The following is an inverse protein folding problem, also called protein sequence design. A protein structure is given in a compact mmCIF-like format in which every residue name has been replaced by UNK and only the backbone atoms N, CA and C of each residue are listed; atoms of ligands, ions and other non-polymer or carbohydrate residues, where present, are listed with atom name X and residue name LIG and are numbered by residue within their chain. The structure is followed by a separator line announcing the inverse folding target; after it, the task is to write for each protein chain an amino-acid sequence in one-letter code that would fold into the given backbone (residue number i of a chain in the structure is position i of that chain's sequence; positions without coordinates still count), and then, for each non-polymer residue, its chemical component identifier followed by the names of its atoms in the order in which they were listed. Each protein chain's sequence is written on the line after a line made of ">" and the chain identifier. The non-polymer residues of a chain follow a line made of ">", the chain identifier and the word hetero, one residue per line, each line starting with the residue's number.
data_IF_169763616502
#
_entry.id   IF_169763616502
#
_cell.length_a   1.000
_cell.length_b   1.000
_cell.length_c   1.000
_cell.angle_alpha   90.00
_cell.angle_beta   90.00
_cell.angle_gamma   90.00
#
_symmetry.space_group_name_H-M   'P 1'
#
loop_
_entity.id
_entity.type
_entity.pdbx_description
1 polymer ?
#
# COMPACT_ATOMS: atom_id res chain seq x y z
N UNK A 1 1.98 6.66 40.46
CA UNK A 1 2.73 6.01 39.13
C UNK A 1 2.85 4.36 38.67
N UNK A 2 2.30 4.29 37.96
CA UNK A 2 3.16 3.11 37.36
C UNK A 2 4.39 2.82 36.87
N UNK A 3 4.95 2.14 37.81
CA UNK A 3 6.46 2.30 37.36
C UNK A 3 6.76 0.64 36.26
N UNK A 4 7.19 0.63 35.46
CA UNK A 4 7.43 -0.53 34.12
C UNK A 4 8.93 -1.05 34.32
N UNK A 5 9.08 -1.68 34.61
CA UNK A 5 9.81 -3.08 34.10
C UNK A 5 10.79 -2.39 32.81
N UNK A 6 12.25 -3.21 32.59
CA UNK A 6 13.04 -2.85 32.00
C UNK A 6 12.46 -3.70 30.55
N UNK A 7 12.16 -4.72 31.46
CA UNK A 7 11.14 -5.76 29.80
C UNK A 7 9.79 -5.76 29.88
N UNK A 8 9.30 -4.61 29.96
CA UNK A 8 7.85 -4.29 30.00
C UNK A 8 7.99 -2.96 29.21
N UNK A 9 8.74 -2.44 29.47
CA UNK A 9 9.26 -1.01 28.81
C UNK A 9 9.69 -1.77 27.48
N UNK A 10 10.76 -2.65 27.12
CA UNK A 10 11.01 -3.27 25.78
C UNK A 10 10.02 -3.71 24.88
N UNK A 11 9.49 -4.49 25.59
CA UNK A 11 7.75 -5.25 24.82
C UNK A 11 7.44 -4.04 24.39
N UNK A 12 6.64 -3.00 24.91
CA UNK A 12 5.85 -2.05 24.55
C UNK A 12 6.55 -1.04 23.77
N UNK A 13 7.91 -0.69 23.55
CA UNK A 13 8.77 0.22 22.94
C UNK A 13 8.95 -0.17 21.42
N UNK A 14 9.48 -1.74 21.64
CA UNK A 14 10.49 -2.34 20.28
C UNK A 14 9.57 -3.27 19.58
N UNK A 15 9.34 -4.35 20.59
CA UNK A 15 8.54 -5.71 20.49
C UNK A 15 7.65 -5.75 19.31
N UNK A 16 6.48 -4.52 19.62
CA UNK A 16 5.27 -4.25 19.58
C UNK A 16 5.42 -3.37 18.70
N UNK A 17 6.36 -2.42 18.05
CA UNK A 17 6.87 -1.37 17.13
C UNK A 17 7.73 -1.81 16.09
N UNK A 18 8.14 -3.48 16.13
CA UNK A 18 8.50 -3.72 15.08
C UNK A 18 7.68 -4.08 13.78
N UNK A 19 7.59 -2.84 13.28
CA UNK A 19 6.94 -3.32 12.06
C UNK A 19 7.56 -2.66 10.39
N UNK A 20 9.10 -2.65 10.61
CA UNK A 20 9.32 -2.32 9.52
C UNK A 20 9.78 -3.55 8.89
N UNK A 21 9.50 -3.02 7.59
CA UNK A 21 9.58 -3.96 6.42
C UNK A 21 9.80 -3.44 4.91
N UNK A 22 10.39 -3.94 3.94
CA UNK A 22 10.52 -3.60 3.07
C UNK A 22 9.72 -3.21 1.94
N UNK A 23 9.69 -2.17 1.79
CA UNK A 23 9.07 -1.67 0.58
C UNK A 23 9.83 -0.54 -0.47
N UNK A 24 8.98 -0.40 -2.10
CA UNK A 24 9.85 0.44 -2.99
C UNK A 24 9.48 2.25 -2.47
N UNK A 25 10.37 2.58 -1.73
CA UNK A 25 10.67 3.63 -1.20
C UNK A 25 11.13 4.91 -1.88
N UNK A 26 11.34 4.40 -3.58
CA UNK A 26 11.76 5.47 -4.62
C UNK A 26 11.08 5.40 -5.43
N UNK A 27 9.90 4.71 -5.31
CA UNK A 27 8.73 5.05 -6.39
C UNK A 27 7.22 5.97 -5.94
N UNK A 28 6.66 6.43 -6.42
CA UNK A 28 5.17 7.24 -6.22
C UNK A 28 4.46 6.26 -6.21
N UNK A 29 2.73 6.45 -5.49
CA UNK A 29 2.08 5.86 -5.84
C UNK A 29 1.28 5.33 -6.96
N UNK A 30 1.52 6.32 -7.87
CA UNK A 30 0.68 6.49 -9.30
C UNK A 30 2.20 5.85 -10.34
N UNK A 31 3.41 5.43 -10.11
CA UNK A 31 4.74 5.14 -10.90
C UNK A 31 4.14 3.49 -10.73
N UNK A 32 3.68 3.01 -9.17
CA UNK A 32 3.27 1.75 -8.70
C UNK A 32 1.93 0.93 -9.39
N UNK A 33 0.90 2.17 -9.26
CA UNK A 33 -0.26 1.66 -10.26
C UNK A 33 0.34 1.36 -11.52
N UNK A 34 0.91 2.42 -12.09
CA UNK A 34 1.52 2.19 -13.74
C UNK A 34 1.80 0.88 -14.05
N UNK A 35 2.65 0.43 -12.99
CA UNK A 35 4.05 -1.04 -12.87
C UNK A 35 2.24 -2.28 -13.24
N UNK A 36 1.57 -1.91 -12.27
CA UNK A 36 0.00 -2.50 -12.22
C UNK A 36 -0.70 -2.94 -13.43
N UNK A 37 -0.97 -1.17 -14.32
CA UNK A 37 -1.11 -1.48 -15.51
C UNK A 37 -0.86 -2.00 -16.57
N UNK A 38 0.47 -2.49 -16.33
CA UNK A 38 1.18 -3.12 -17.33
C UNK A 38 1.37 -4.84 -16.91
N UNK A 39 1.20 -5.11 -15.84
CA UNK A 39 1.15 -6.38 -15.21
C UNK A 39 -0.52 -7.03 -15.13
N UNK A 40 -1.36 -6.07 -15.78
CA UNK A 40 -2.68 -6.99 -15.71
C UNK A 40 -3.67 -5.40 -16.55
N UNK A 41 -3.09 -5.54 -17.71
CA UNK A 41 -4.11 -4.38 -18.30
C UNK A 41 -5.85 -4.36 -18.46
N UNK A 42 -6.02 -5.69 -18.25
CA UNK A 42 -7.43 -5.93 -18.40
C UNK A 42 -8.27 -6.59 -17.45
N UNK A 43 -7.69 -6.34 -16.56
CA UNK A 43 -8.02 -6.28 -14.77
C UNK A 43 -8.89 -5.38 -14.64
N UNK A 44 -10.09 -5.64 -14.18
CA UNK A 44 -11.00 -4.55 -13.83
C UNK A 44 -10.70 -3.91 -12.43
N UNK A 45 -9.98 -2.56 -12.69
CA UNK A 45 -9.66 -1.25 -11.36
C UNK A 45 -10.54 -1.07 -10.90
N UNK A 46 -11.31 -0.23 -11.32
CA UNK A 46 -13.00 0.13 -10.52
C UNK A 46 -14.06 -0.19 -11.36
N UNK A 47 -14.73 -0.52 -10.36
CA UNK A 47 -16.47 -0.62 -10.46
C UNK A 47 -17.31 0.25 -10.08
N UNK A 48 -18.28 1.05 -10.74
CA UNK A 48 -19.20 2.46 -10.11
C UNK A 48 -20.91 2.15 -10.93
N UNK A 49 -21.46 1.68 -10.06
CA UNK A 49 -23.14 1.50 -10.68
C UNK A 49 -22.67 -0.17 -11.94
N UNK A 50 -22.91 0.50 -13.00
CA UNK A 50 -23.09 -0.78 -14.19
C UNK A 50 -21.67 -0.34 -15.40
N UNK A 51 -21.01 0.65 -14.55
CA UNK A 51 -19.49 0.87 -15.18
C UNK A 51 -18.85 -0.05 -14.59
N UNK A 52 -17.86 -0.39 -15.50
CA UNK A 52 -16.33 -0.58 -15.09
C UNK A 52 -15.56 -0.39 -16.06
N UNK A 53 -14.25 0.14 -15.70
CA UNK A 53 -12.92 0.28 -16.14
C UNK A 53 -11.90 -0.65 -15.66
N UNK A 54 -11.10 -1.27 -16.51
CA UNK A 54 -9.82 -1.97 -16.56
C UNK A 54 -8.71 -1.14 -16.24
N UNK A 55 -7.67 -1.51 -15.65
CA UNK A 55 -6.63 -0.86 -15.17
C UNK A 55 -5.82 0.05 -16.63
N UNK A 56 -6.05 -0.45 -17.75
CA UNK A 56 -5.65 0.64 -18.91
C UNK A 56 -6.29 1.37 -19.29
N UNK A 57 -7.52 1.24 -19.13
CA UNK A 57 -8.59 2.26 -19.57
C UNK A 57 -8.73 3.47 -18.47
N UNK A 58 -8.43 2.92 -17.51
CA UNK A 58 -8.34 3.77 -16.09
C UNK A 58 -6.74 4.74 -16.15
N UNK A 59 -6.10 4.10 -16.48
CA UNK A 59 -4.71 4.85 -17.04
C UNK A 59 -4.56 5.73 -18.06
N UNK A 60 -5.31 5.38 -19.32
CA UNK A 60 -5.52 6.18 -20.49
C UNK A 60 -6.14 7.64 -19.93
N UNK A 61 -7.46 7.51 -18.75
CA UNK A 61 -8.31 8.43 -19.04
C UNK A 61 -7.17 9.54 -17.59
N UNK A 62 -6.42 9.37 -16.80
CA UNK A 62 -5.70 10.00 -15.73
C UNK A 62 -4.64 10.63 -16.43
N UNK A 63 -3.95 9.76 -17.69
CA UNK A 63 -2.64 10.79 -18.01
C UNK A 63 -3.67 11.84 -19.34
#
# INVERSE_FOLDING_TARGET
>A
MKNFTSQEKHQLLVEWNDTNVEYPKDKTIHQLFEEQVQQTPHNIAIIFEDQELTYYQLNEKAN
#
